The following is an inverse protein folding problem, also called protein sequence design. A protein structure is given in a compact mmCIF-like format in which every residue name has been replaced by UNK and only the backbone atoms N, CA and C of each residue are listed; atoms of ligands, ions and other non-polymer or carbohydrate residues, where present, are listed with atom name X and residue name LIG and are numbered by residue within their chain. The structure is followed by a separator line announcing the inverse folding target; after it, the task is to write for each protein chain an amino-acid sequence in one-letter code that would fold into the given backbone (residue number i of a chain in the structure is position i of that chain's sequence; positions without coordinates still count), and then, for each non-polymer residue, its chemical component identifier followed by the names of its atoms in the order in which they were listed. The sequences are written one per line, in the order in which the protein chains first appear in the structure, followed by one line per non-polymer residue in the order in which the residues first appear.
data_IF_595150739322
#
_entry.id   IF_595150739322
#
_cell.length_a   1.000
_cell.length_b   1.000
_cell.length_c   1.000
_cell.angle_alpha   90.00
_cell.angle_beta   90.00
_cell.angle_gamma   90.00
#
_symmetry.space_group_name_H-M   'P 1'
#
loop_
_entity.id
_entity.type
_entity.pdbx_description
1 polymer ?
#
# COMPACT_ATOMS: atom_id res chain seq x y z
N UNK A 1 -14.19 15.67 -4.48
CA UNK A 1 -13.85 14.44 -4.09
C UNK A 1 -12.96 14.04 -5.03
N UNK A 2 -11.24 14.29 -4.72
CA UNK A 2 -10.32 14.34 -5.19
C UNK A 2 -10.15 12.71 -5.55
N UNK A 3 -9.97 11.84 -7.15
CA UNK A 3 -10.11 11.24 -7.14
C UNK A 3 -7.94 10.92 -7.32
N UNK A 4 -7.17 10.10 -6.18
CA UNK A 4 -6.47 10.03 -6.46
C UNK A 4 -6.03 8.97 -7.09
N UNK A 5 -5.31 8.74 -8.56
CA UNK A 5 -5.05 7.90 -8.81
C UNK A 5 -3.93 6.93 -8.49
N UNK A 6 -4.05 5.33 -8.73
CA UNK A 6 -3.54 4.74 -7.89
C UNK A 6 -1.54 4.66 -8.34
N UNK A 7 -1.29 5.34 -9.08
CA UNK A 7 -0.28 5.86 -9.70
C UNK A 7 0.67 6.83 -9.04
N UNK A 8 -0.34 7.98 -8.52
CA UNK A 8 0.19 8.80 -8.11
C UNK A 8 1.10 8.95 -6.72
N UNK A 9 0.17 7.21 -6.06
CA UNK A 9 0.49 6.93 -4.58
C UNK A 9 1.96 6.21 -4.65
N UNK A 10 2.81 6.07 -5.89
CA UNK A 10 3.97 5.78 -5.69
C UNK A 10 5.13 6.43 -5.26
N UNK A 11 5.82 6.00 -4.53
CA UNK A 11 6.76 6.49 -3.51
C UNK A 11 6.22 7.09 -1.80
N UNK A 12 4.74 7.20 -1.60
CA UNK A 12 3.88 7.10 -0.37
C UNK A 12 3.97 5.40 0.08
N UNK A 13 3.92 6.12 1.58
CA UNK A 13 3.43 4.74 2.53
C UNK A 13 2.13 4.38 2.66
N UNK A 14 2.09 3.23 2.50
CA UNK A 14 0.64 2.16 2.67
C UNK A 14 0.50 1.26 4.23
N UNK A 15 -0.74 1.92 4.48
CA UNK A 15 -0.22 0.68 5.88
C UNK A 15 -1.89 0.48 5.86
N UNK A 16 -2.69 -1.42 5.69
CA UNK A 16 -3.78 -1.84 5.10
C UNK A 16 -4.02 -2.18 6.86
N UNK A 17 -5.76 -1.46 7.00
CA UNK A 17 -6.20 -2.06 8.42
C UNK A 17 -7.14 -3.13 8.58
N UNK A 18 -7.66 -3.45 7.02
CA UNK A 18 -8.24 -5.21 7.17
C UNK A 18 -7.24 -6.36 7.39
N UNK A 19 -7.94 -7.54 7.93
CA UNK A 19 -7.06 -8.41 8.00
C UNK A 19 -6.86 -9.11 6.62
N UNK A 20 -5.40 -8.92 6.14
CA UNK A 20 -5.14 -9.21 5.16
C UNK A 20 -3.79 -10.21 5.28
N UNK A 21 -3.36 -11.56 5.58
CA UNK A 21 -2.51 -11.96 5.83
C UNK A 21 -1.69 -11.10 7.10
N UNK A 22 -0.21 -11.91 7.14
CA UNK A 22 0.29 -11.72 8.43
C UNK A 22 0.96 -10.12 8.66
N UNK A 23 0.82 -9.13 7.80
CA UNK A 23 1.36 -8.24 7.56
C UNK A 23 0.30 -6.94 7.94
N UNK A 24 -0.69 -7.49 8.10
CA UNK A 24 -1.72 -6.28 8.33
C UNK A 24 -1.12 -5.40 9.64
N UNK A 25 -1.64 -4.23 9.30
CA UNK A 25 -1.18 -3.07 9.99
C UNK A 25 0.29 -2.63 10.29
N UNK A 26 1.18 -3.04 8.92
CA UNK A 26 2.73 -2.93 8.90
C UNK A 26 2.55 -1.90 8.07
N UNK A 27 3.47 -0.69 7.77
CA UNK A 27 3.56 0.25 6.92
C UNK A 27 4.39 -0.31 5.89
N UNK A 28 4.17 0.04 4.95
CA UNK A 28 5.10 -0.58 3.90
C UNK A 28 4.88 0.57 2.17
N UNK A 29 5.78 0.50 1.48
CA UNK A 29 6.37 2.01 0.94
C UNK A 29 5.78 1.05 -0.44
N UNK A 30 5.19 2.11 -1.28
CA UNK A 30 4.58 1.47 -2.55
C UNK A 30 5.52 1.99 -3.31
N UNK A 31 6.07 0.87 -4.74
CA UNK A 31 7.22 1.02 -5.28
C UNK A 31 6.78 1.22 -6.76
N UNK A 32 5.59 0.52 -6.89
CA UNK A 32 4.87 0.42 -8.40
C UNK A 32 3.56 0.51 -8.38
N UNK A 33 2.88 0.27 -9.45
CA UNK A 33 1.51 -0.28 -9.70
C UNK A 33 1.92 -1.61 -10.41
N UNK A 34 1.33 -2.68 -10.71
CA UNK A 34 1.22 -3.52 -11.13
C UNK A 34 0.23 -4.38 -11.85
N UNK A 35 0.09 -4.43 -12.88
CA UNK A 35 -1.36 -5.53 -13.21
C UNK A 35 -1.21 -6.82 -12.65
N UNK A 36 -2.91 -7.31 -12.13
CA UNK A 36 -2.90 -8.57 -11.38
C UNK A 36 -3.97 -9.27 -11.65
N UNK A 37 -4.42 -10.11 -12.70
CA UNK A 37 -5.59 -10.61 -13.48
C UNK A 37 -6.10 -9.19 -14.13
N UNK A 38 -7.04 -9.18 -12.97
CA UNK A 38 -8.36 -8.14 -13.49
C UNK A 38 -8.21 -6.63 -12.77
N UNK A 39 -7.41 -6.31 -12.05
CA UNK A 39 -7.33 -5.43 -11.44
C UNK A 39 -6.01 -4.82 -10.93
N UNK A 40 -5.85 -3.13 -11.23
CA UNK A 40 -4.10 -3.18 -10.86
C UNK A 40 -4.15 -3.31 -8.99
N UNK A 41 -2.91 -3.35 -8.99
CA UNK A 41 -2.28 -3.81 -7.25
C UNK A 41 -1.35 -2.66 -7.12
N UNK A 42 -1.04 -2.56 -5.98
CA UNK A 42 0.62 -1.72 -5.80
C UNK A 42 1.73 -2.91 -4.97
N UNK A 43 2.61 -3.17 -6.04
CA UNK A 43 3.74 -3.39 -5.11
C UNK A 43 4.33 -2.88 -4.08
N UNK A 44 4.53 -3.48 -2.58
CA UNK A 44 4.74 -2.66 -1.54
C UNK A 44 5.85 -3.45 -1.24
N UNK A 45 7.02 -2.29 -0.73
CA UNK A 45 8.13 -3.03 0.26
C UNK A 45 7.87 -2.51 1.61
N UNK A 46 7.81 -4.01 2.69
CA UNK A 46 8.58 -3.70 4.14
C UNK A 46 9.36 -3.09 4.75
N UNK A 47 9.79 -3.15 5.94
CA UNK A 47 11.18 -2.87 6.84
C UNK A 47 12.27 -3.71 6.58
N UNK A 48 11.52 -4.94 6.55
CA UNK A 48 12.37 -6.07 6.32
C UNK A 48 13.06 -6.60 4.52
N UNK A 49 12.98 -5.43 4.12
CA UNK A 49 12.92 -5.70 2.26
C UNK A 49 12.14 -6.83 1.85
N UNK A 50 11.24 -7.74 2.47
CA UNK A 50 9.95 -8.27 1.66
C UNK A 50 9.55 -7.23 1.13
N UNK A 51 8.84 -8.01 0.15
CA UNK A 51 7.74 -7.22 -0.82
C UNK A 51 6.65 -8.17 -1.04
N UNK A 52 5.27 -7.47 -1.06
CA UNK A 52 4.03 -8.12 -0.82
C UNK A 52 3.34 -7.43 -2.60
N UNK A 53 2.46 -8.08 -3.20
CA UNK A 53 0.80 -7.57 -3.93
C UNK A 53 0.10 -7.14 -3.51
N UNK A 54 -0.30 -5.61 -3.30
CA UNK A 54 -1.90 -5.80 -2.32
C UNK A 54 -2.52 -5.04 -3.47
N UNK A 55 -3.79 -5.93 -3.54
CA UNK A 55 -5.01 -4.64 -4.51
C UNK A 55 -5.09 -3.62 -4.14
N UNK A 56 -5.58 -2.98 -5.51
CA UNK A 56 -5.93 -1.35 -4.98
C UNK A 56 -7.54 -1.42 -4.69
N UNK A 57 -8.00 -1.73 -3.71
CA UNK A 57 -9.25 -1.63 -3.30
C UNK A 57 -10.00 -0.25 -3.19
N UNK A 58 -11.11 -0.12 -3.98
CA UNK A 58 -11.72 1.38 -4.11
C UNK A 58 -12.57 1.73 -2.94
N UNK A 59 -12.44 0.60 -1.81
CA UNK A 59 -12.74 0.92 -0.36
C UNK A 59 -11.80 1.82 0.61
N UNK A 60 -11.50 3.41 0.58
CA UNK A 60 -10.59 4.03 0.86
C UNK A 60 -10.48 3.82 2.70
N UNK A 61 -11.72 3.18 3.43
CA UNK A 61 -11.60 3.23 4.48
C UNK A 61 -10.19 1.91 4.92
N UNK A 62 -9.91 0.90 4.21
CA UNK A 62 -9.24 -0.07 4.16
C UNK A 62 -7.54 0.23 4.36
N UNK A 63 -6.96 1.49 3.73
CA UNK A 63 -5.74 2.37 3.69
C UNK A 63 -5.92 3.56 4.21
N UNK A 64 -4.52 3.41 5.02
CA UNK A 64 -4.28 4.47 5.81
C UNK A 64 -2.87 5.00 4.54
N UNK A 65 -2.26 6.16 4.28
CA UNK A 65 -1.10 6.69 3.42
C UNK A 65 -0.50 7.92 3.97
N UNK A 66 0.87 7.86 4.02
CA UNK A 66 1.59 9.08 4.35
C UNK A 66 2.76 9.16 3.49
N UNK A 67 3.06 10.47 3.39
CA UNK A 67 4.29 10.76 2.11
C UNK A 67 5.44 10.70 2.58
N UNK A 68 6.03 10.97 4.17
CA UNK A 68 6.92 10.60 5.27
C UNK A 68 7.26 9.24 5.55
N UNK A 69 8.58 8.81 5.33
CA UNK A 69 9.11 7.75 5.91
C UNK A 69 8.31 7.33 7.11
N UNK A 70 7.35 6.37 7.18
CA UNK A 70 6.63 6.06 8.70
C UNK A 70 8.02 5.42 8.93
N UNK A 71 7.56 6.27 10.53
CA UNK A 71 8.31 5.53 11.34
C UNK A 71 8.28 3.76 11.74
N UNK A 72 8.76 3.13 11.06
CA UNK A 72 8.81 1.48 11.32
C UNK A 72 8.73 1.14 12.87
N UNK A 73 8.98 1.90 13.55
CA UNK A 73 9.02 1.46 15.14
C UNK A 73 7.32 1.53 15.82
N UNK A 74 6.33 2.38 15.60
CA UNK A 74 5.42 2.59 16.07
C UNK A 74 4.26 2.00 15.73
#
# INVERSE_FOLDING_TARGET
MTVTFPRERVGQFVRRSNQHGYRTGQWAQILMTVPSRDHDCWLVAYQDSETDVIPIENHTDQYTFRSEPADWRC
#
